data_IF_777912002909
#
_entry.id   IF_777912002909
#
_cell.length_a   1.000
_cell.length_b   1.000
_cell.length_c   1.000
_cell.angle_alpha   90.00
_cell.angle_beta   90.00
_cell.angle_gamma   90.00
#
_symmetry.space_group_name_H-M   'P 1'
#
loop_
_entity.id
_entity.type
_entity.pdbx_description
1 polymer ?
#
# COMPACT_ATOMS: atom_id res chain seq x y z
N UNK A 1 -19.96 -6.67 -29.94
CA UNK A 1 -21.13 -6.05 -28.77
C UNK A 1 -20.55 -4.94 -27.81
N UNK A 2 -20.52 -3.96 -28.02
CA UNK A 2 -20.49 -3.10 -27.07
C UNK A 2 -21.21 -3.18 -25.53
N UNK A 3 -20.20 -3.03 -24.31
CA UNK A 3 -20.76 -2.39 -23.27
C UNK A 3 -19.79 -1.28 -22.99
N UNK A 4 -20.89 -0.18 -23.42
CA UNK A 4 -20.79 0.79 -22.74
C UNK A 4 -20.47 0.85 -21.07
N UNK A 5 -19.35 1.81 -20.26
CA UNK A 5 -19.49 2.01 -19.09
C UNK A 5 -19.44 3.56 -18.90
N UNK A 6 -20.31 4.52 -18.90
CA UNK A 6 -20.67 5.79 -18.22
C UNK A 6 -21.39 5.07 -17.24
N UNK A 7 -21.53 5.67 -16.01
CA UNK A 7 -20.54 6.60 -15.40
C UNK A 7 -21.76 6.75 -14.03
N UNK A 8 -20.67 7.65 -12.83
CA UNK A 8 -21.48 8.36 -11.55
C UNK A 8 -21.98 6.94 -10.61
N UNK A 9 -20.92 6.65 -9.68
CA UNK A 9 -20.60 7.03 -8.11
C UNK A 9 -20.13 7.83 -7.68
N UNK A 10 -20.04 9.40 -7.42
CA UNK A 10 -19.91 10.07 -6.67
C UNK A 10 -19.60 9.83 -5.21
N UNK A 11 -19.51 8.77 -4.42
CA UNK A 11 -19.69 8.43 -3.01
C UNK A 11 -18.58 8.58 -2.50
N UNK A 12 -18.47 9.25 -1.55
CA UNK A 12 -16.92 9.16 -0.28
C UNK A 12 -16.54 8.06 0.16
N UNK A 13 -16.65 6.89 -0.32
CA UNK A 13 -16.29 5.87 0.17
C UNK A 13 -14.45 5.68 0.52
N UNK A 14 -13.88 6.07 1.52
CA UNK A 14 -12.53 5.76 1.48
C UNK A 14 -12.32 4.45 1.39
N UNK A 15 -11.69 3.89 0.16
CA UNK A 15 -10.55 2.82 0.20
C UNK A 15 -10.20 2.55 0.84
N UNK A 16 -10.07 1.95 2.15
CA UNK A 16 -9.20 1.41 2.91
C UNK A 16 -8.75 0.13 1.38
N UNK A 17 -7.38 0.18 1.66
CA UNK A 17 -6.61 -0.79 0.75
C UNK A 17 -6.88 -2.31 1.43
N UNK A 18 -8.11 -3.19 1.03
CA UNK A 18 -8.40 -4.28 0.98
C UNK A 18 -7.86 -4.76 3.50
N UNK A 19 -8.77 -4.58 3.93
CA UNK A 19 -8.68 -4.73 5.27
C UNK A 19 -7.97 -6.11 5.92
N UNK A 20 -7.28 -6.93 5.04
CA UNK A 20 -7.05 -8.30 5.31
C UNK A 20 -5.37 -8.48 5.06
N UNK A 21 -4.94 -8.79 7.14
CA UNK A 21 -3.80 -8.96 7.11
C UNK A 21 -2.75 -9.86 6.19
N UNK A 22 -1.51 -9.03 5.81
CA UNK A 22 -0.59 -10.40 4.83
C UNK A 22 -0.17 -11.85 5.31
N UNK A 23 -0.55 -12.70 4.01
CA UNK A 23 -0.37 -13.86 4.91
C UNK A 23 1.38 -14.17 5.06
N UNK A 24 2.11 -15.07 5.68
CA UNK A 24 2.93 -15.57 6.52
C UNK A 24 4.19 -15.13 4.80
N UNK A 25 3.49 -15.78 3.55
CA UNK A 25 4.55 -15.35 2.59
C UNK A 25 4.38 -14.02 2.20
N UNK A 26 3.52 -13.02 1.96
CA UNK A 26 3.03 -12.08 1.46
C UNK A 26 3.91 -11.36 2.48
N UNK A 27 3.79 -11.27 3.77
CA UNK A 27 4.67 -10.61 5.01
C UNK A 27 6.45 -10.20 4.58
N UNK A 28 6.80 -11.76 4.84
CA UNK A 28 8.08 -12.17 3.82
C UNK A 28 8.14 -10.99 2.59
N UNK A 29 7.75 -11.71 1.81
CA UNK A 29 7.76 -10.91 0.33
C UNK A 29 7.94 -8.96 0.51
N UNK A 30 7.32 -8.90 1.39
CA UNK A 30 7.42 -7.47 1.52
C UNK A 30 8.55 -6.68 2.72
N UNK A 31 9.36 -7.62 3.44
CA UNK A 31 10.14 -6.82 3.91
C UNK A 31 10.85 -6.32 3.62
N UNK A 32 10.76 -5.08 4.18
CA UNK A 32 12.44 -4.29 3.20
C UNK A 32 13.55 -4.67 3.59
N UNK A 33 14.19 -5.64 4.87
CA UNK A 33 15.28 -5.75 4.68
C UNK A 33 15.57 -7.45 4.28
N UNK A 34 14.96 -7.68 3.40
CA UNK A 34 15.22 -8.90 2.60
C UNK A 34 15.56 -8.43 1.12
N UNK A 35 15.82 -9.23 0.68
CA UNK A 35 16.05 -9.44 -1.10
C UNK A 35 15.34 -10.95 -1.65
N UNK A 36 14.31 -10.16 -2.09
CA UNK A 36 13.09 -11.78 -2.39
C UNK A 36 13.11 -11.78 -3.92
N UNK A 37 12.66 -12.90 -4.35
CA UNK A 37 12.17 -13.76 -5.69
C UNK A 37 11.12 -13.85 -5.04
N UNK A 38 9.57 -13.90 -5.90
CA UNK A 38 8.18 -14.23 -5.44
C UNK A 38 7.69 -14.86 -6.98
N UNK A 39 7.75 -15.85 -6.85
CA UNK A 39 7.10 -16.93 -7.98
C UNK A 39 5.17 -16.72 -6.95
N UNK A 40 4.69 -16.00 -8.27
CA UNK A 40 3.36 -16.51 -7.65
C UNK A 40 1.86 -16.37 -9.09
N UNK A 41 0.58 -16.78 -8.92
CA UNK A 41 -0.02 -16.93 -10.05
C UNK A 41 -0.81 -16.02 -10.16
N UNK A 42 -1.96 -15.75 -11.25
CA UNK A 42 -2.63 -14.76 -11.20
C UNK A 42 -3.66 -14.76 -9.89
N UNK A 43 -3.86 -13.38 -9.64
CA UNK A 43 -5.11 -12.80 -8.56
C UNK A 43 -4.66 -13.75 -7.17
N UNK A 44 -2.64 -13.86 -6.96
CA UNK A 44 -2.48 -13.99 -5.49
C UNK A 44 -2.12 -12.77 -5.24
N UNK A 45 -1.66 -11.34 -5.71
CA UNK A 45 -1.96 -10.19 -4.94
C UNK A 45 -0.56 -9.75 -5.11
N UNK A 46 0.00 -10.00 -5.98
CA UNK A 46 1.86 -9.52 -6.49
C UNK A 46 1.80 -8.11 -6.46
N UNK A 47 0.90 -7.00 -7.21
CA UNK A 47 0.59 -5.90 -6.74
C UNK A 47 0.43 -5.42 -5.56
N UNK A 48 -0.33 -6.28 -4.94
CA UNK A 48 -0.43 -5.80 -3.32
C UNK A 48 0.59 -6.03 -2.82
N UNK A 49 2.04 -7.06 -2.69
CA UNK A 49 3.17 -7.06 -2.19
C UNK A 49 3.89 -5.80 -2.64
N UNK A 50 4.31 -5.84 -4.12
CA UNK A 50 4.85 -4.90 -3.85
C UNK A 50 4.51 -3.03 -3.93
N UNK A 51 3.21 -2.69 -3.67
CA UNK A 51 3.01 -1.84 -2.69
C UNK A 51 3.14 -1.73 -1.46
N UNK A 52 2.91 -2.45 -0.68
CA UNK A 52 3.18 -2.84 0.52
C UNK A 52 4.67 -2.91 0.98
N UNK A 53 5.54 -3.10 0.23
CA UNK A 53 7.04 -3.11 0.27
C UNK A 53 7.34 -1.59 0.29
N UNK A 54 6.78 -1.22 -0.57
CA UNK A 54 7.12 0.31 -1.12
C UNK A 54 6.47 1.40 0.44
N UNK A 55 5.62 0.94 0.66
CA UNK A 55 5.25 1.90 1.96
C UNK A 55 6.11 1.39 3.21
N UNK A 56 6.43 -0.31 3.61
CA UNK A 56 6.90 -0.38 4.22
C UNK A 56 8.44 0.33 4.60
N UNK A 57 9.26 0.44 3.38
CA UNK A 57 10.56 1.18 2.96
C UNK A 57 10.48 2.69 3.68
N UNK A 58 9.31 3.13 3.26
CA UNK A 58 9.21 4.50 3.46
C UNK A 58 8.68 4.45 5.12
N UNK A 59 8.15 3.64 5.61
CA UNK A 59 7.77 4.13 6.76
C UNK A 59 9.24 3.28 7.56
N UNK A 60 10.03 2.79 7.29
CA UNK A 60 11.50 2.49 7.44
C UNK A 60 12.32 3.75 7.13
N UNK A 61 11.94 4.89 7.10
CA UNK A 61 12.69 5.74 6.40
C UNK A 61 13.56 5.89 5.11
N UNK A 62 13.28 5.09 4.53
CA UNK A 62 13.87 4.99 3.27
C UNK A 62 13.45 6.50 2.50
N UNK A 63 14.15 7.24 1.22
CA UNK A 63 14.02 8.43 0.69
C UNK A 63 13.32 8.07 -0.56
N UNK A 64 11.96 8.85 -0.62
CA UNK A 64 11.31 8.35 -1.59
C UNK A 64 11.88 8.32 -3.04
N UNK A 65 13.16 9.39 -3.20
CA UNK A 65 13.71 8.70 -4.55
C UNK A 65 14.82 8.07 -4.88
N UNK A 66 14.79 7.23 -3.45
CA UNK A 66 16.08 6.17 -3.53
C UNK A 66 15.07 4.85 -4.01
N UNK A 67 13.81 5.13 -4.37
CA UNK A 67 12.93 3.95 -4.71
C UNK A 67 12.97 3.98 -6.21
N UNK A 68 13.53 2.85 -6.53
CA UNK A 68 13.49 2.52 -8.45
C UNK A 68 11.95 1.36 -7.80
N UNK A 69 10.72 1.57 -8.52
CA UNK A 69 9.77 0.54 -9.00
C UNK A 69 9.71 0.16 -10.45
N UNK A 70 9.52 -1.00 -11.16
CA UNK A 70 9.31 -0.95 -12.67
C UNK A 70 8.64 -2.42 -12.59
N UNK A 71 8.02 -1.86 -14.14
CA UNK A 71 6.77 -2.71 -14.41
C UNK A 71 6.60 -3.04 -15.75
N UNK A 72 6.00 -4.04 -16.17
CA UNK A 72 5.82 -3.95 -17.62
C UNK A 72 5.26 -3.05 -18.34
N UNK A 73 4.11 -2.55 -17.82
CA UNK A 73 3.30 -1.50 -18.69
C UNK A 73 3.50 -0.06 -17.94
N UNK A 74 2.78 1.00 -18.60
CA UNK A 74 2.82 1.85 -17.92
C UNK A 74 1.27 1.98 -17.26
N UNK A 75 0.46 0.95 -17.80
CA UNK A 75 -0.90 1.12 -17.06
C UNK A 75 -0.36 0.79 -15.46
N UNK A 76 -0.14 -0.23 -16.06
CA UNK A 76 0.70 -1.56 -14.13
C UNK A 76 1.49 0.09 -13.42
N UNK A 77 2.18 0.55 -13.85
CA UNK A 77 3.16 1.60 -13.33
C UNK A 77 2.27 2.97 -12.59
N UNK A 78 1.55 3.22 -13.23
CA UNK A 78 0.05 4.17 -12.91
C UNK A 78 -1.20 3.84 -11.60
N UNK A 79 -1.09 2.49 -11.84
CA UNK A 79 -2.10 1.85 -10.80
C UNK A 79 -1.26 1.60 -9.52
N UNK A 80 -0.01 1.58 -9.42
CA UNK A 80 0.88 1.38 -8.70
C UNK A 80 1.27 2.79 -7.27
N UNK A 81 1.55 3.22 -8.41
CA UNK A 81 1.82 4.68 -7.91
C UNK A 81 0.21 5.19 -7.09
N UNK A 82 -0.82 4.95 -8.04
CA UNK A 82 -2.28 5.56 -7.03
C UNK A 82 -2.37 4.88 -6.26
N UNK A 83 -2.06 3.54 -6.06
CA UNK A 83 -2.14 3.08 -4.44
C UNK A 83 -1.16 3.20 -3.55
N UNK A 84 0.00 3.82 -3.81
CA UNK A 84 0.63 3.65 -2.96
C UNK A 84 0.46 5.44 -2.48
N UNK A 85 0.08 6.83 -3.27
CA UNK A 85 -0.63 7.61 -2.86
C UNK A 85 -1.98 7.84 -2.20
N UNK A 86 -2.65 6.83 -2.88
CA UNK A 86 -3.95 6.94 -1.89
C UNK A 86 -3.69 6.53 -0.42
N UNK A 87 -2.82 5.06 -0.07
CA UNK A 87 -2.73 5.04 0.86
C UNK A 87 -2.00 5.76 1.89
N UNK A 88 -0.83 6.63 1.57
CA UNK A 88 -0.46 8.11 2.16
C UNK A 88 -1.14 9.17 2.49
N UNK A 89 -2.32 9.18 1.63
CA UNK A 89 -3.00 10.39 1.37
C UNK A 89 -3.79 10.29 2.77
N UNK A 90 -4.79 8.56 2.51
CA UNK A 90 -5.41 8.21 3.96
C UNK A 90 -4.96 7.98 5.23
N UNK A 91 -3.63 7.95 5.30
CA UNK A 91 -2.81 8.08 6.61
C UNK A 91 -2.83 9.43 7.41
N UNK A 92 -2.14 10.27 6.62
CA UNK A 92 -2.41 11.88 6.58
C UNK A 92 -3.39 12.06 7.31
N UNK A 93 -4.27 12.05 6.90
CA UNK A 93 -6.06 12.35 7.28
C UNK A 93 -6.78 11.75 8.42
N UNK A 94 -6.21 10.38 7.98
CA UNK A 94 -7.08 9.58 9.09
C UNK A 94 -6.92 10.26 11.18
N UNK A 95 -8.19 10.94 10.85
CA UNK A 95 -8.03 11.31 12.85
C UNK A 95 -8.63 10.47 13.71
N UNK A 96 -8.94 9.08 13.39
CA UNK A 96 -8.95 7.53 14.39
C UNK A 96 -7.73 7.04 14.52
N UNK A 97 -7.38 7.38 15.48
CA UNK A 97 -5.92 6.60 15.94
C UNK A 97 -6.23 4.80 15.56
N UNK A 98 -7.32 4.46 16.35
CA UNK A 98 -7.61 2.72 15.97
C UNK A 98 -7.61 2.65 14.39
N UNK A 99 -8.24 3.40 13.89
CA UNK A 99 -8.72 3.07 11.71
C UNK A 99 -6.93 3.14 11.39
N UNK A 100 -6.43 4.13 11.78
CA UNK A 100 -4.59 4.13 11.55
C UNK A 100 -4.10 2.92 11.95
N UNK A 101 -4.18 2.65 12.72
CA UNK A 101 -3.43 1.30 13.76
C UNK A 101 -3.88 -0.28 13.08
N UNK A 102 -4.68 -0.42 12.10
CA UNK A 102 -5.74 -0.99 11.78
C UNK A 102 -5.12 -1.13 9.98
N UNK A 103 -5.01 0.05 9.81
CA UNK A 103 -4.21 0.53 8.18
C UNK A 103 -2.70 -0.15 8.39
N UNK A 104 -2.52 0.66 8.99
CA UNK A 104 -0.78 -0.10 8.73
C UNK A 104 -0.11 -1.90 9.14
N UNK A 105 -1.06 -2.06 10.27
CA UNK A 105 -0.95 -3.24 10.76
C UNK A 105 -1.49 -4.04 9.16
N UNK A 106 -2.37 -3.94 8.33
CA UNK A 106 -3.03 -4.77 7.76
C UNK A 106 -1.49 -4.52 6.55
N UNK A 107 -0.72 -3.74 6.39
CA UNK A 107 0.41 -3.62 5.83
C UNK A 107 1.74 -4.17 6.25
N UNK A 108 2.18 -3.65 7.76
CA UNK A 108 3.37 -4.08 8.72
C UNK A 108 3.03 -5.62 9.09
N UNK A 109 1.91 -6.14 8.81
CA UNK A 109 1.91 -7.09 9.70
C UNK A 109 1.53 -7.10 11.69
N UNK A 110 1.97 -6.04 12.09
CA UNK A 110 2.10 -5.51 13.71
C UNK A 110 1.72 -4.67 13.61
N UNK A 111 0.89 -4.73 14.68
CA UNK A 111 0.03 -3.01 15.38
C UNK A 111 0.90 -2.07 15.86
N UNK A 112 0.89 -0.99 15.47
CA UNK A 112 2.08 0.72 15.53
C UNK A 112 1.95 0.81 16.71
N UNK A 113 3.06 1.60 17.15
CA UNK A 113 2.65 2.09 18.62
C UNK A 113 2.43 3.37 18.04
N UNK A 114 2.86 4.58 19.07
CA UNK A 114 2.46 6.21 18.24
C UNK A 114 3.39 7.09 17.53
N UNK A 115 4.70 6.66 17.49
CA UNK A 115 5.80 6.59 16.79
C UNK A 115 5.75 6.21 15.27
N UNK A 116 5.22 5.13 14.93
CA UNK A 116 4.49 4.75 13.32
C UNK A 116 4.10 5.73 12.93
N UNK A 117 2.88 6.15 13.64
CA UNK A 117 1.46 6.59 13.38
C UNK A 117 1.79 7.82 13.09
N UNK A 118 2.80 8.30 13.98
CA UNK A 118 3.02 10.20 13.51
C UNK A 118 3.98 9.98 12.72
N UNK A 119 4.58 9.23 12.47
CA UNK A 119 5.19 8.65 10.92
C UNK A 119 4.44 8.98 9.53
N UNK A 120 3.69 7.86 9.76
CA UNK A 120 2.45 7.48 8.32
C UNK A 120 2.01 9.32 8.26
N UNK A 121 1.53 9.67 9.15
CA UNK A 121 0.95 10.78 9.19
C UNK A 121 1.81 12.08 8.37
N UNK A 122 2.78 12.06 8.27
CA UNK A 122 4.13 12.74 7.72
C UNK A 122 4.42 12.41 6.21
N UNK A 123 4.19 11.07 6.00
CA UNK A 123 4.52 11.28 4.70
C UNK A 123 3.99 11.42 3.72
N UNK A 124 2.98 12.24 4.04
CA UNK A 124 1.86 12.34 2.49
C UNK A 124 2.42 14.14 2.63
N UNK A 125 3.46 14.62 2.48
CA UNK A 125 4.15 16.13 2.31
C UNK A 125 3.55 17.03 1.13
#
# INVERSE_FOLDING_TARGET
MARRFHGADRGTGRRILSGHRPTGPQARASDPGLSVWVTANAGTGKTRVLSDRVLRLLLAGANPEAILCITFTRAAAVEMTGRIETALADWAVETDDERLSASLEAITGTRPGERERAVARRLFA
#
